data_IF_633425314362
#
_entry.id   IF_633425314362
#
_cell.length_a   1.000
_cell.length_b   1.000
_cell.length_c   1.000
_cell.angle_alpha   90.00
_cell.angle_beta   90.00
_cell.angle_gamma   90.00
#
_symmetry.space_group_name_H-M   'P 1'
#
loop_
_entity.id
_entity.type
_entity.pdbx_description
1 polymer ?
#
# COMPACT_ATOMS: atom_id res chain seq x y z
N UNK A 1 18.39 25.38 11.02
CA UNK A 1 17.04 25.70 11.93
C UNK A 1 16.31 24.96 11.65
N UNK A 2 15.96 23.83 13.25
CA UNK A 2 15.48 22.72 12.84
C UNK A 2 13.67 23.16 13.93
N UNK A 3 12.74 23.51 12.90
CA UNK A 3 11.34 23.94 13.13
C UNK A 3 10.93 22.58 13.62
N UNK A 4 10.77 22.44 15.24
CA UNK A 4 9.82 21.85 15.64
C UNK A 4 8.44 22.04 15.71
N UNK A 5 7.52 20.91 15.26
CA UNK A 5 6.26 22.06 15.61
C UNK A 5 5.68 21.76 17.01
N UNK A 6 5.75 22.65 17.55
CA UNK A 6 5.12 22.30 19.29
C UNK A 6 3.15 21.85 19.37
N UNK A 7 3.02 20.71 19.88
CA UNK A 7 1.71 20.92 19.99
C UNK A 7 1.09 21.86 21.07
N UNK A 8 0.60 22.71 20.00
CA UNK A 8 -0.40 24.04 20.56
C UNK A 8 -1.66 23.10 19.49
N UNK A 9 -1.95 21.91 19.06
CA UNK A 9 -2.78 22.00 18.30
C UNK A 9 -4.38 21.32 19.32
N UNK A 10 -5.32 21.89 18.45
CA UNK A 10 -6.79 22.35 19.76
C UNK A 10 -7.40 20.90 20.09
N UNK A 11 -6.29 19.82 19.94
CA UNK A 11 -7.39 18.47 20.41
C UNK A 11 -6.86 17.40 21.51
N UNK A 12 -5.85 18.34 22.09
CA UNK A 12 -5.14 17.21 23.32
C UNK A 12 -5.79 18.28 24.95
N UNK A 13 -7.33 17.61 25.06
CA UNK A 13 -7.32 18.23 26.94
C UNK A 13 -6.73 17.07 27.73
N UNK A 14 -6.00 16.28 27.85
CA UNK A 14 -5.17 15.90 28.57
C UNK A 14 -3.51 16.29 28.27
N UNK A 15 -3.16 16.77 28.51
CA UNK A 15 -1.25 17.03 28.84
C UNK A 15 -0.62 16.56 30.44
N UNK A 16 -0.15 15.45 30.34
CA UNK A 16 0.40 15.00 31.84
C UNK A 16 -0.62 15.27 32.82
N UNK A 17 -1.43 14.93 33.23
CA UNK A 17 -2.72 14.76 34.49
C UNK A 17 -2.54 16.23 35.33
N UNK A 18 -2.39 17.18 34.15
CA UNK A 18 -2.98 18.46 34.34
C UNK A 18 -4.53 18.70 33.87
N UNK A 19 -5.19 18.88 34.87
CA UNK A 19 -6.58 19.00 34.49
C UNK A 19 -6.48 20.42 33.94
N UNK A 20 -5.91 21.02 32.61
CA UNK A 20 -6.29 22.28 31.79
C UNK A 20 -7.88 22.22 32.06
N UNK A 21 -8.74 22.95 32.50
CA UNK A 21 -10.09 23.37 32.27
C UNK A 21 -10.07 24.14 30.89
N UNK A 22 -10.80 23.13 29.93
CA UNK A 22 -11.67 23.93 29.01
C UNK A 22 -11.90 25.25 28.53
N UNK A 23 -11.27 26.05 27.95
CA UNK A 23 -11.73 27.72 27.90
C UNK A 23 -12.90 27.58 27.87
N UNK A 24 -13.74 28.55 29.28
CA UNK A 24 -14.74 29.05 28.94
C UNK A 24 -15.31 29.94 28.04
N UNK A 25 -15.83 30.43 27.13
CA UNK A 25 -16.01 31.11 26.27
C UNK A 25 -16.48 32.27 27.44
N UNK A 26 -16.32 33.86 27.10
CA UNK A 26 -15.70 34.51 26.36
C UNK A 26 -13.98 33.95 26.37
N UNK A 27 -13.32 33.58 27.77
CA UNK A 27 -11.86 33.75 27.77
C UNK A 27 -10.99 32.99 26.72
N UNK A 28 -10.11 33.59 26.25
CA UNK A 28 -8.60 32.87 26.24
C UNK A 28 -7.96 32.11 26.69
N UNK A 29 -7.39 30.90 26.53
CA UNK A 29 -6.19 30.51 27.66
C UNK A 29 -5.07 31.69 27.24
N UNK A 30 -4.16 31.73 28.20
CA UNK A 30 -3.22 32.33 28.93
C UNK A 30 -2.19 31.37 28.47
N UNK A 31 -1.69 31.72 27.07
CA UNK A 31 -0.47 30.77 27.00
C UNK A 31 0.83 31.97 27.07
N UNK A 32 1.75 31.65 28.10
CA UNK A 32 2.76 32.93 27.77
C UNK A 32 4.12 31.73 27.69
N UNK A 33 4.27 31.80 26.21
CA UNK A 33 5.58 30.71 25.92
C UNK A 33 6.77 31.17 26.81
N UNK A 34 7.12 30.59 27.83
CA UNK A 34 8.63 30.59 28.41
C UNK A 34 10.06 30.33 27.79
N UNK A 35 9.77 29.86 26.61
CA UNK A 35 11.16 29.95 25.82
C UNK A 35 11.25 28.06 25.57
N UNK A 36 10.58 27.28 26.71
CA UNK A 36 11.33 26.22 27.07
C UNK A 36 10.76 25.01 26.72
N UNK A 37 10.90 24.21 26.46
CA UNK A 37 10.27 22.90 25.89
C UNK A 37 9.52 22.42 26.98
N UNK A 38 8.47 22.24 27.07
CA UNK A 38 7.25 21.84 28.34
C UNK A 38 8.10 20.49 28.34
N UNK A 39 8.19 19.56 29.71
CA UNK A 39 8.45 18.17 30.41
C UNK A 39 7.14 17.24 29.49
N UNK A 40 7.49 16.39 29.06
CA UNK A 40 7.05 15.29 28.45
C UNK A 40 6.61 15.74 26.52
N UNK A 41 6.63 17.19 26.53
CA UNK A 41 6.22 17.32 24.94
C UNK A 41 6.62 16.41 24.06
N UNK A 42 6.09 16.20 23.18
CA UNK A 42 6.07 15.59 21.72
C UNK A 42 6.85 16.42 20.91
N UNK A 43 8.02 16.00 20.07
CA UNK A 43 8.70 16.91 19.17
C UNK A 43 8.32 16.11 17.72
N UNK A 44 8.32 16.98 16.65
CA UNK A 44 8.35 16.22 15.43
C UNK A 44 9.11 16.92 14.34
N UNK A 45 10.47 16.41 14.02
CA UNK A 45 11.46 16.97 12.93
C UNK A 45 11.87 16.34 11.44
N UNK A 46 11.65 16.98 10.69
CA UNK A 46 12.83 16.50 9.54
C UNK A 46 14.36 16.22 9.96
N UNK A 47 14.33 15.42 9.00
CA UNK A 47 15.71 14.64 9.25
C UNK A 47 16.32 16.32 8.27
N UNK A 48 17.44 16.38 8.72
CA UNK A 48 18.67 17.48 7.59
C UNK A 48 18.82 16.81 6.86
N UNK A 49 19.21 16.00 6.31
CA UNK A 49 19.56 15.35 5.21
C UNK A 49 18.64 14.50 4.31
N UNK A 50 17.52 14.66 4.60
CA UNK A 50 16.23 14.53 4.31
C UNK A 50 15.95 14.57 3.14
N UNK A 51 16.09 13.46 1.50
CA UNK A 51 16.02 13.68 0.63
C UNK A 51 14.65 13.58 -0.23
N UNK A 52 14.01 14.11 -1.19
CA UNK A 52 12.78 13.90 -1.82
C UNK A 52 12.62 12.52 -2.36
N UNK A 53 11.79 11.45 -2.38
CA UNK A 53 11.15 10.19 -2.85
C UNK A 53 11.78 10.24 -4.22
N UNK A 54 12.44 8.71 -5.08
CA UNK A 54 12.83 8.68 -6.23
C UNK A 54 12.40 6.92 -6.32
N UNK A 55 11.57 6.92 -7.76
CA UNK A 55 11.26 5.75 -8.17
C UNK A 55 12.00 5.43 -9.52
N UNK A 56 12.46 4.14 -9.59
CA UNK A 56 13.01 4.00 -11.21
C UNK A 56 12.20 2.76 -11.35
N UNK A 57 11.67 2.68 -12.68
CA UNK A 57 10.93 1.59 -13.08
C UNK A 57 11.66 1.57 -14.23
N UNK A 58 11.47 -0.21 -14.85
CA UNK A 58 11.76 -0.64 -16.31
C UNK A 58 10.28 -1.50 -16.10
N UNK A 59 10.01 -1.32 -17.72
CA UNK A 59 9.10 -2.39 -18.08
C UNK A 59 9.28 -2.91 -19.53
N UNK A 60 9.89 -4.28 -19.49
CA UNK A 60 10.00 -5.33 -20.56
C UNK A 60 9.09 -6.24 -21.13
N UNK A 61 8.75 -5.87 -22.71
CA UNK A 61 7.39 -6.53 -22.73
C UNK A 61 7.47 -7.33 -24.13
N UNK A 62 7.04 -8.80 -24.32
CA UNK A 62 6.76 -9.21 -25.58
C UNK A 62 5.35 -9.71 -25.73
N UNK A 63 5.16 -9.81 -27.17
CA UNK A 63 3.50 -10.00 -27.70
C UNK A 63 3.99 -10.72 -28.58
N UNK A 64 3.10 -11.92 -29.28
CA UNK A 64 3.17 -12.28 -30.51
C UNK A 64 1.74 -13.09 -30.49
N UNK A 65 2.05 -12.67 -31.90
CA UNK A 65 0.35 -13.71 -32.67
C UNK A 65 0.48 -14.83 -32.80
N UNK A 66 -0.32 -15.91 -32.57
CA UNK A 66 0.40 -17.39 -32.03
C UNK A 66 -0.54 -18.27 -33.21
N UNK A 67 -1.72 -17.87 -33.43
CA UNK A 67 -2.57 -18.35 -34.24
C UNK A 67 -3.55 -17.52 -34.66
N UNK A 68 -4.29 -17.20 -35.87
CA UNK A 68 -5.80 -16.29 -35.83
C UNK A 68 -6.39 -15.21 -34.96
N UNK A 69 -6.03 -14.16 -34.73
CA UNK A 69 -6.63 -13.50 -33.74
C UNK A 69 -6.67 -14.33 -31.99
N UNK A 70 -5.41 -14.41 -31.71
CA UNK A 70 -4.52 -15.31 -30.69
C UNK A 70 -3.46 -14.38 -30.44
N UNK A 71 -2.94 -13.50 -29.89
CA UNK A 71 -1.59 -13.44 -28.79
C UNK A 71 -1.26 -13.70 -27.33
N UNK A 72 -0.29 -14.54 -27.14
CA UNK A 72 0.27 -14.65 -25.97
C UNK A 72 1.31 -13.22 -25.72
N UNK A 73 1.39 -12.97 -24.39
CA UNK A 73 2.25 -12.08 -24.20
C UNK A 73 2.87 -12.20 -22.72
N UNK A 74 3.92 -12.00 -22.75
CA UNK A 74 4.98 -12.18 -21.51
C UNK A 74 5.74 -10.17 -21.02
N UNK A 75 5.18 -10.15 -19.45
CA UNK A 75 5.83 -8.58 -19.19
C UNK A 75 6.49 -9.09 -18.11
N UNK A 76 7.99 -8.41 -17.69
CA UNK A 76 8.64 -7.76 -16.82
C UNK A 76 8.64 -6.53 -15.73
N UNK A 77 8.13 -6.35 -15.16
CA UNK A 77 8.10 -5.05 -14.54
C UNK A 77 9.11 -4.99 -13.44
N UNK A 78 9.93 -3.92 -13.11
CA UNK A 78 11.03 -4.25 -12.38
C UNK A 78 10.22 -1.97 -11.45
N UNK A 79 10.03 -2.02 -10.35
CA UNK A 79 9.99 -0.54 -9.74
C UNK A 79 10.89 -0.75 -8.65
N UNK A 80 11.95 -0.21 -8.33
CA UNK A 80 12.85 0.47 -7.11
C UNK A 80 12.75 1.57 -6.61
N UNK A 81 12.03 1.69 -4.93
CA UNK A 81 11.81 3.12 -4.51
C UNK A 81 13.22 3.25 -3.43
N UNK A 82 13.67 4.55 -3.71
CA UNK A 82 15.12 4.77 -2.48
C UNK A 82 14.47 6.33 -2.01
N UNK A 83 14.77 6.56 -0.78
CA UNK A 83 15.25 7.86 -0.30
C UNK A 83 13.16 7.73 -0.01
N UNK A 84 12.70 7.24 0.19
CA UNK A 84 11.39 6.59 0.90
C UNK A 84 10.98 6.89 1.82
N UNK A 85 10.07 7.78 2.38
CA UNK A 85 9.55 8.49 3.62
C UNK A 85 9.74 7.29 4.52
N UNK A 86 9.95 7.89 5.98
CA UNK A 86 9.51 6.97 6.68
C UNK A 86 9.74 7.60 8.21
N UNK A 87 9.31 7.49 9.13
CA UNK A 87 9.03 8.04 10.74
C UNK A 87 9.60 6.91 11.61
N UNK A 88 10.45 8.00 12.26
CA UNK A 88 11.52 6.86 13.33
C UNK A 88 11.24 7.97 14.71
N UNK A 89 10.57 6.69 15.89
CA UNK A 89 10.46 7.55 17.32
C UNK A 89 11.53 7.19 17.50
N UNK A 90 12.78 8.46 17.76
CA UNK A 90 13.99 8.38 18.52
C UNK A 90 13.74 8.27 19.89
N UNK A 91 12.90 8.61 20.45
CA UNK A 91 13.16 8.51 22.00
C UNK A 91 13.41 7.20 22.05
N UNK A 92 12.88 5.99 21.50
CA UNK A 92 12.95 4.83 21.56
C UNK A 92 14.65 4.40 21.82
N UNK A 93 15.79 5.30 21.81
CA UNK A 93 16.96 5.00 22.02
C UNK A 93 17.08 6.08 23.46
N UNK A 94 16.47 6.60 24.04
CA UNK A 94 16.71 7.19 25.25
C UNK A 94 17.24 8.33 25.36
N UNK A 95 16.98 9.25 24.12
CA UNK A 95 17.88 10.15 23.97
C UNK A 95 16.70 11.73 24.23
N UNK A 96 17.20 12.36 25.21
CA UNK A 96 16.06 13.47 25.80
C UNK A 96 15.13 12.72 26.43
N UNK A 97 15.57 12.48 28.00
CA UNK A 97 14.51 11.56 28.50
C UNK A 97 13.62 12.44 29.40
N UNK A 98 13.65 13.93 28.93
CA UNK A 98 13.12 14.88 29.24
C UNK A 98 11.68 15.34 28.22
N UNK A 99 11.47 14.43 26.96
CA UNK A 99 10.73 14.37 26.05
C UNK A 99 9.89 13.17 26.21
N UNK A 100 8.71 13.38 25.15
CA UNK A 100 8.18 12.44 25.06
C UNK A 100 8.32 11.50 23.87
N UNK A 101 7.36 11.55 22.35
CA UNK A 101 7.97 11.06 21.51
C UNK A 101 8.78 11.51 20.43
N UNK A 102 10.03 11.25 19.99
CA UNK A 102 10.94 12.38 19.16
C UNK A 102 10.63 11.42 17.55
N UNK A 103 9.44 12.22 16.34
CA UNK A 103 9.57 11.55 15.45
C UNK A 103 10.47 12.22 14.53
N UNK A 104 11.35 11.42 13.76
CA UNK A 104 12.13 12.15 12.68
C UNK A 104 11.76 11.57 11.45
N UNK A 105 11.44 12.54 10.39
CA UNK A 105 10.89 11.97 9.54
C UNK A 105 11.94 12.38 8.38
N UNK A 106 12.32 10.78 8.07
CA UNK A 106 13.23 10.62 7.45
C UNK A 106 13.20 10.14 5.81
N UNK A 107 14.24 10.00 5.33
CA UNK A 107 14.17 9.50 3.69
C UNK A 107 15.12 8.10 3.66
N UNK A 108 14.97 7.23 4.70
CA UNK A 108 15.50 6.21 4.87
C UNK A 108 15.13 5.19 4.00
N UNK A 109 14.17 5.31 3.50
CA UNK A 109 13.02 3.95 3.22
C UNK A 109 13.61 3.33 1.91
N UNK A 110 13.17 2.39 1.96
CA UNK A 110 13.60 1.90 0.28
C UNK A 110 12.68 0.62 -0.16
N UNK A 111 12.63 0.12 -1.48
CA UNK A 111 11.38 -0.73 -1.89
C UNK A 111 12.04 -1.39 -3.13
N UNK A 112 11.71 -2.28 -3.69
CA UNK A 112 11.90 -3.24 -4.17
C UNK A 112 10.81 -3.78 -5.11
N UNK A 113 9.67 -3.94 -6.06
CA UNK A 113 9.16 -4.83 -7.04
C UNK A 113 9.73 -5.09 -7.82
N UNK A 114 9.50 -6.43 -8.09
CA UNK A 114 9.55 -7.03 -9.14
C UNK A 114 8.49 -8.23 -9.93
N UNK A 115 8.12 -7.99 -10.84
CA UNK A 115 7.02 -9.14 -11.56
C UNK A 115 7.40 -9.79 -12.72
N UNK A 116 6.63 -10.71 -12.87
CA UNK A 116 6.70 -11.39 -14.38
C UNK A 116 5.61 -11.83 -14.87
N UNK A 117 4.87 -11.30 -15.88
CA UNK A 117 3.14 -11.40 -16.43
C UNK A 117 3.61 -12.51 -17.40
N UNK A 118 2.39 -13.23 -17.45
CA UNK A 118 2.38 -14.23 -18.43
C UNK A 118 0.78 -14.09 -18.98
N UNK A 119 0.14 -14.01 -20.16
CA UNK A 119 -1.10 -14.06 -20.33
C UNK A 119 -1.46 -14.36 -21.50
N UNK A 120 -2.59 -14.17 -21.92
CA UNK A 120 -3.32 -14.68 -23.53
C UNK A 120 -4.40 -14.24 -24.01
N UNK A 121 -4.28 -13.65 -25.28
CA UNK A 121 -5.72 -12.92 -25.56
C UNK A 121 -5.85 -13.42 -26.51
N UNK A 122 -7.10 -13.39 -26.80
CA UNK A 122 -7.98 -14.23 -27.66
C UNK A 122 -9.44 -13.00 -28.28
N UNK A 123 -8.85 -12.28 -29.38
CA UNK A 123 -10.28 -11.68 -29.98
C UNK A 123 -11.15 -12.44 -30.02
N UNK A 124 -12.47 -11.43 -30.11
CA UNK A 124 -13.81 -11.58 -30.76
C UNK A 124 -13.40 -12.14 -32.23
N UNK A 125 -14.09 -13.78 -32.23
CA UNK A 125 -13.81 -14.26 -33.38
C UNK A 125 -14.53 -15.33 -33.16
N UNK A 126 -15.32 -16.47 -33.69
CA UNK A 126 -16.04 -17.83 -34.18
C UNK A 126 -16.78 -18.14 -32.25
N UNK A 127 -17.64 -16.50 -32.33
CA UNK A 127 -18.75 -16.71 -31.21
C UNK A 127 -17.90 -16.50 -29.60
N UNK A 128 -16.91 -16.36 -29.71
CA UNK A 128 -16.04 -15.97 -28.47
C UNK A 128 -15.00 -15.14 -28.28
N UNK A 129 -14.39 -14.53 -27.20
CA UNK A 129 -13.32 -13.79 -27.00
C UNK A 129 -12.86 -14.12 -25.24
N UNK A 130 -11.30 -13.86 -25.25
CA UNK A 130 -10.85 -14.00 -23.74
C UNK A 130 -9.77 -13.70 -23.32
N UNK A 131 -10.02 -13.05 -22.18
CA UNK A 131 -8.33 -12.94 -21.92
C UNK A 131 -7.99 -13.69 -20.72
N UNK A 132 -6.71 -14.48 -20.44
CA UNK A 132 -6.35 -15.22 -19.37
C UNK A 132 -4.68 -13.75 -18.97
N UNK A 133 -4.21 -13.95 -17.73
CA UNK A 133 -3.12 -13.34 -17.22
C UNK A 133 -3.01 -14.19 -15.79
N UNK A 134 -1.49 -14.42 -15.57
CA UNK A 134 -0.95 -14.55 -14.07
C UNK A 134 0.32 -13.66 -13.96
N UNK A 135 0.42 -13.90 -12.95
CA UNK A 135 1.44 -12.49 -12.70
C UNK A 135 1.74 -13.56 -11.51
N UNK A 136 3.68 -13.41 -11.32
CA UNK A 136 4.56 -13.95 -10.62
C UNK A 136 4.65 -12.70 -9.74
N UNK A 137 4.71 -11.96 -8.71
CA UNK A 137 5.57 -11.11 -8.19
C UNK A 137 6.04 -11.31 -6.71
N UNK A 138 6.98 -9.89 -6.63
CA UNK A 138 7.92 -10.13 -5.34
C UNK A 138 8.31 -8.50 -4.46
N UNK A 139 6.73 -7.99 -3.89
CA UNK A 139 7.02 -6.25 -3.35
C UNK A 139 8.11 -7.15 -2.05
N UNK A 140 8.74 -6.26 -1.81
CA UNK A 140 9.78 -5.86 -0.77
C UNK A 140 10.23 -4.32 -0.50
N UNK A 141 9.96 -3.99 0.99
CA UNK A 141 10.22 -2.99 1.43
C UNK A 141 10.84 -2.55 3.18
N UNK A 142 11.12 -1.71 3.72
CA UNK A 142 11.98 -2.25 5.34
C UNK A 142 10.95 -1.00 5.94
N UNK A 143 9.61 -0.50 5.24
CA UNK A 143 8.44 0.42 5.93
C UNK A 143 7.13 0.01 5.23
N UNK A 144 6.11 -0.53 5.21
CA UNK A 144 4.77 -1.02 4.94
C UNK A 144 4.02 0.44 5.31
N UNK A 145 4.43 1.63 4.92
CA UNK A 145 3.63 2.90 5.19
C UNK A 145 2.89 3.40 4.29
N UNK A 146 1.50 3.83 4.54
CA UNK A 146 0.49 4.49 3.64
C UNK A 146 0.29 5.54 4.12
N UNK A 147 0.96 6.72 4.75
CA UNK A 147 0.37 7.83 5.25
C UNK A 147 0.25 8.08 6.83
N UNK A 148 1.05 6.89 7.49
CA UNK A 148 0.98 7.02 9.51
C UNK A 148 2.19 7.81 9.44
N UNK A 149 2.02 8.77 10.03
CA UNK A 149 3.24 9.53 10.97
C UNK A 149 3.40 9.48 12.05
N UNK A 150 2.46 8.80 12.91
CA UNK A 150 2.37 8.54 14.40
C UNK A 150 3.01 6.83 14.64
N UNK A 151 3.23 6.43 13.87
CA UNK A 151 3.60 4.68 14.12
C UNK A 151 5.09 4.89 14.26
N UNK A 152 6.30 4.29 14.85
CA UNK A 152 7.22 3.72 14.49
C UNK A 152 7.27 2.07 14.40
N UNK A 153 7.27 1.84 12.69
CA UNK A 153 7.15 0.29 12.69
C UNK A 153 8.92 0.09 12.57
N UNK A 154 9.54 0.50 13.36
CA UNK A 154 10.64 0.01 13.04
C UNK A 154 10.97 -1.53 14.37
N UNK A 155 11.91 -2.42 13.78
CA UNK A 155 11.77 -3.74 14.28
C UNK A 155 13.31 -3.06 15.15
N UNK A 156 14.06 -3.03 14.92
CA UNK A 156 15.28 -1.97 15.31
C UNK A 156 15.47 -0.78 15.32
N UNK A 157 15.42 0.05 16.22
CA UNK A 157 15.52 1.60 15.90
C UNK A 157 17.55 1.66 15.78
N UNK A 158 17.88 0.68 16.14
CA UNK A 158 19.32 0.69 16.08
C UNK A 158 19.95 0.01 14.57
N UNK A 159 19.21 -0.44 14.19
CA UNK A 159 20.12 -0.97 12.90
C UNK A 159 18.37 -1.43 11.92
N UNK A 160 17.97 -0.20 11.44
CA UNK A 160 16.68 -0.74 10.37
C UNK A 160 16.77 -1.39 9.24
N UNK A 161 18.41 -1.98 8.57
CA UNK A 161 18.33 -3.00 7.77
C UNK A 161 17.89 -3.98 7.76
N UNK A 162 17.10 -4.50 9.19
CA UNK A 162 16.95 -5.74 9.64
C UNK A 162 15.10 -5.57 8.99
N UNK A 163 15.01 -4.51 8.62
CA UNK A 163 13.45 -3.87 8.52
C UNK A 163 13.03 -4.96 6.99
N UNK A 164 14.34 -4.72 6.38
CA UNK A 164 14.22 -4.90 4.75
C UNK A 164 13.79 -6.63 4.63
N UNK A 165 12.00 -6.75 4.52
CA UNK A 165 11.57 -7.61 4.40
C UNK A 165 10.60 -7.52 3.00
N UNK A 166 9.78 -8.94 3.03
CA UNK A 166 8.83 -8.65 2.24
C UNK A 166 7.78 -7.36 2.72
N UNK A 167 6.99 -6.73 1.85
CA UNK A 167 6.18 -5.71 2.11
C UNK A 167 4.94 -6.65 2.17
N UNK A 168 3.84 -5.88 3.12
CA UNK A 168 2.30 -6.24 3.53
C UNK A 168 1.93 -6.06 2.40
N UNK A 169 1.91 -5.40 1.39
CA UNK A 169 1.05 -5.68 -0.03
C UNK A 169 1.93 -6.54 -0.99
N UNK A 170 2.85 -7.88 -0.29
CA UNK A 170 3.29 -8.76 -1.17
C UNK A 170 2.16 -9.66 -1.58
N UNK A 171 1.89 -9.72 -3.23
CA UNK A 171 0.84 -10.69 -3.50
C UNK A 171 1.88 -11.90 -4.38
N UNK A 172 2.29 -12.82 -4.18
CA UNK A 172 3.23 -13.07 -4.87
C UNK A 172 2.55 -14.22 -6.31
N UNK A 173 1.23 -14.44 -5.86
CA UNK A 173 0.29 -15.06 -7.10
C UNK A 173 -0.81 -14.29 -7.52
N UNK A 174 -1.28 -13.96 -8.92
CA UNK A 174 -2.30 -13.29 -8.75
C UNK A 174 -2.65 -13.67 -10.19
N UNK A 175 -3.95 -14.11 -10.46
CA UNK A 175 -4.70 -14.88 -11.78
C UNK A 175 -5.81 -14.26 -12.23
N UNK A 176 -6.26 -13.82 -13.11
CA UNK A 176 -7.22 -12.82 -13.11
C UNK A 176 -7.63 -13.71 -15.28
N UNK A 177 -8.45 -13.98 -15.33
CA UNK A 177 -9.37 -14.52 -16.96
C UNK A 177 -10.80 -13.94 -16.78
N UNK A 178 -11.10 -13.56 -17.49
CA UNK A 178 -12.41 -12.98 -18.37
C UNK A 178 -12.66 -13.75 -19.91
N UNK A 179 -13.53 -13.76 -19.91
CA UNK A 179 -14.33 -14.21 -21.28
C UNK A 179 -15.62 -13.93 -21.75
N UNK A 180 -15.97 -13.94 -22.69
CA UNK A 180 -17.64 -13.17 -23.43
C UNK A 180 -17.60 -14.67 -24.56
N UNK A 181 -18.98 -15.26 -25.00
CA UNK A 181 -19.16 -16.52 -25.15
C UNK A 181 -20.52 -16.39 -26.19
N UNK A 182 -20.83 -16.28 -27.10
CA UNK A 182 -21.86 -16.18 -27.72
C UNK A 182 -22.48 -17.55 -28.09
N UNK A 183 -23.38 -18.03 -27.39
CA UNK A 183 -24.34 -19.38 -27.24
C UNK A 183 -25.16 -19.23 -28.32
N UNK A 184 -25.92 -20.99 -28.57
CA UNK A 184 -26.61 -21.14 -29.69
C UNK A 184 -27.78 -20.33 -29.17
N UNK A 185 -29.09 -20.10 -29.88
CA UNK A 185 -30.67 -18.69 -29.41
C UNK A 185 -29.63 -17.41 -28.99
N UNK A 186 -28.79 -17.01 -29.18
CA UNK A 186 -28.30 -15.78 -29.30
C UNK A 186 -28.63 -15.61 -27.68
N UNK A 187 -27.94 -16.63 -26.90
CA UNK A 187 -27.41 -16.50 -25.59
C UNK A 187 -25.42 -15.85 -25.59
N UNK A 188 -26.02 -15.15 -24.81
CA UNK A 188 -24.28 -14.53 -24.13
C UNK A 188 -24.05 -14.97 -22.83
N UNK A 189 -22.82 -15.45 -22.90
CA UNK A 189 -22.37 -15.87 -21.55
C UNK A 189 -20.89 -15.10 -21.54
N UNK A 190 -21.04 -14.19 -20.04
CA UNK A 190 -19.61 -13.80 -19.63
C UNK A 190 -19.16 -14.80 -18.51
N UNK A 191 -17.80 -14.66 -18.62
CA UNK A 191 -17.72 -15.71 -16.98
C UNK A 191 -16.58 -14.91 -16.58
N UNK A 192 -15.60 -14.93 -15.68
CA UNK A 192 -15.18 -13.91 -14.87
C UNK A 192 -13.93 -14.84 -13.77
N UNK A 193 -12.83 -14.92 -13.66
CA UNK A 193 -12.26 -15.18 -12.49
C UNK A 193 -10.78 -14.30 -11.80
N UNK A 194 -11.12 -14.31 -10.63
CA UNK A 194 -10.59 -13.56 -10.10
C UNK A 194 -9.52 -14.42 -8.77
N UNK A 195 -8.12 -14.23 -9.01
CA UNK A 195 -7.59 -15.05 -7.88
C UNK A 195 -6.40 -14.37 -7.40
N UNK A 196 -5.84 -14.93 -6.40
CA UNK A 196 -4.32 -14.38 -5.45
C UNK A 196 -4.11 -15.23 -4.40
N UNK A 197 -2.69 -15.36 -3.66
CA UNK A 197 -2.09 -16.17 -2.84
C UNK A 197 -2.27 -14.87 -1.43
N UNK A 198 -2.21 -15.42 -0.41
CA UNK A 198 -2.30 -14.75 1.06
C UNK A 198 -1.62 -13.63 0.98
N UNK A 199 -1.35 -12.27 1.37
CA UNK A 199 -0.68 -11.79 1.65
C UNK A 199 0.05 -11.99 3.13
N UNK A 200 1.46 -11.15 3.66
CA UNK A 200 1.97 -11.53 4.24
C UNK A 200 1.66 -10.96 5.90
N UNK A 201 1.98 -11.26 7.03
CA UNK A 201 2.16 -10.89 8.12
C UNK A 201 3.07 -10.99 9.18
N UNK A 202 3.49 -10.01 9.69
CA UNK A 202 4.26 -9.94 10.71
C UNK A 202 3.76 -10.84 12.26
N UNK A 203 4.43 -11.89 12.92
CA UNK A 203 3.82 -12.80 13.60
C UNK A 203 3.55 -11.82 15.03
N UNK A 204 2.54 -12.22 15.80
CA UNK A 204 2.23 -11.70 16.89
C UNK A 204 3.44 -10.99 17.74
N UNK A 205 4.65 -11.82 17.83
CA UNK A 205 5.96 -11.91 18.42
C UNK A 205 6.91 -11.53 18.37
N UNK A 206 7.24 -9.88 17.64
CA UNK A 206 8.41 -9.53 16.81
C UNK A 206 9.66 -9.84 17.25
N UNK A 207 10.38 -10.63 16.65
CA UNK A 207 11.63 -10.86 16.52
C UNK A 207 12.84 -9.65 15.56
N UNK A 208 13.84 -9.51 15.89
CA UNK A 208 14.41 -8.64 15.07
C UNK A 208 14.62 -8.84 13.21
N UNK A 209 14.56 -10.48 12.79
CA UNK A 209 14.59 -11.34 11.73
C UNK A 209 13.07 -11.62 11.37
N UNK A 210 12.05 -10.94 11.70
CA UNK A 210 10.47 -12.00 11.46
C UNK A 210 9.37 -11.11 10.76
N UNK A 211 10.35 -10.21 10.87
CA UNK A 211 8.85 -9.14 9.42
C UNK A 211 8.28 -10.14 8.10
N UNK A 212 7.17 -10.12 7.98
CA UNK A 212 6.30 -10.67 7.40
C UNK A 212 6.85 -11.96 6.72
N UNK A 213 6.91 -12.83 7.55
CA UNK A 213 7.34 -14.52 7.65
C UNK A 213 5.93 -15.14 7.60
N UNK A 214 5.25 -14.64 8.07
CA UNK A 214 3.61 -15.56 8.20
C UNK A 214 2.60 -14.94 7.15
N UNK A 215 1.20 -15.70 7.05
CA UNK A 215 0.42 -15.29 5.71
C UNK A 215 -0.77 -14.90 6.75
N UNK A 216 -1.48 -13.82 6.33
CA UNK A 216 -2.55 -13.57 6.15
C UNK A 216 -3.58 -14.73 6.05
N UNK A 217 -4.77 -14.71 6.30
CA UNK A 217 -5.99 -15.75 6.28
C UNK A 217 -6.69 -14.79 5.17
N UNK A 218 -6.26 -13.95 3.74
CA UNK A 218 -6.82 -13.13 3.06
C UNK A 218 -6.53 -13.68 1.44
N UNK A 219 -6.11 -15.46 0.75
CA UNK A 219 -6.01 -15.78 -0.12
C UNK A 219 -7.79 -15.52 -0.63
N UNK A 220 -7.32 -15.42 -1.92
CA UNK A 220 -8.69 -14.87 -2.63
C UNK A 220 -9.32 -15.78 -3.87
N UNK A 221 -10.41 -15.71 -4.21
CA UNK A 221 -11.26 -16.35 -5.64
C UNK A 221 -12.31 -16.00 -5.61
N UNK A 222 -12.61 -15.41 -6.73
CA UNK A 222 -13.81 -15.18 -7.08
C UNK A 222 -14.27 -15.77 -8.08
N UNK A 223 -15.26 -16.17 -8.50
CA UNK A 223 -15.96 -16.98 -10.09
C UNK A 223 -17.59 -15.91 -9.65
N UNK A 224 -17.39 -15.17 -11.14
CA UNK A 224 -18.43 -14.53 -11.72
C UNK A 224 -19.09 -14.79 -12.96
N UNK A 225 -20.38 -14.65 -12.72
CA UNK A 225 -20.88 -14.54 -14.64
C UNK A 225 -22.08 -14.68 -14.52
N UNK A 226 -22.42 -14.08 -15.94
CA UNK A 226 -24.18 -13.91 -16.47
C UNK A 226 -23.69 -14.35 -18.01
N UNK A 227 -25.46 -14.34 -17.70
CA UNK A 227 -26.04 -15.77 -19.10
C UNK A 227 -26.94 -14.44 -19.14
N UNK A 228 -27.36 -14.13 -20.43
CA UNK A 228 -27.78 -13.10 -20.89
C UNK A 228 -28.30 -13.58 -22.57
N UNK A 229 -29.97 -13.11 -22.57
CA UNK A 229 -30.27 -12.73 -23.75
C UNK A 229 -30.95 -11.92 -24.42
N UNK A 230 -30.81 -11.06 -25.60
CA UNK A 230 -31.06 -9.85 -26.04
C UNK A 230 -32.30 -9.94 -26.71
N UNK A 231 -33.74 -9.71 -26.16
CA UNK A 231 -34.90 -9.08 -26.89
C UNK A 231 -34.90 -8.57 -28.03
N UNK A 232 -35.24 -8.34 -28.83
CA UNK A 232 -35.46 -7.41 -29.88
C UNK A 232 -37.03 -7.39 -30.46
N UNK A 233 -37.82 -6.06 -29.52
CA UNK A 233 -38.81 -5.75 -29.64
C UNK A 233 -39.02 -4.89 -30.94
N UNK A 234 -39.84 -4.88 -31.97
CA UNK A 234 -39.52 -4.39 -32.87
C UNK A 234 -39.36 -2.75 -33.06
N UNK A 235 -39.30 -2.24 -34.03
CA UNK A 235 -38.48 -0.48 -33.93
C UNK A 235 -39.89 -0.08 -33.70
N UNK A 236 -41.19 -0.52 -34.09
CA UNK A 236 -42.38 0.04 -33.44
C UNK A 236 -42.83 0.72 -32.41
N UNK A 237 -42.25 0.61 -31.49
CA UNK A 237 -42.44 0.62 -30.10
C UNK A 237 -41.20 1.27 -29.71
N UNK A 238 -40.01 2.34 -30.16
CA UNK A 238 -39.52 3.42 -30.09
C UNK A 238 -40.47 4.91 -29.28
N UNK A 239 -40.96 5.07 -28.20
CA UNK A 239 -41.20 6.32 -27.86
C UNK A 239 -40.28 7.64 -27.30
#
# INVERSE_FOLDING_TARGET
>A
QQFGVTCATTFAFTCFGASTQPPTWPNTVPSNPTGSIPFGASVRVFSKDYTNPRIYTANVAFEQEIARDLSVYFDFTHSKGVHLTRFLNFARKGFFPQLGDIFVTSSAGKSLYNAFTVGMRKRFSHHYQFEGNYVLSKDKDDDSNERDPFTDRSFDINNLQLDYALSDRDIRHRFNFFSDVELPAKFELNARVQAHTAQPITPAVRTATNRNTLRKDNQFFSFDWRLQRPFHFSERLAL
#
